data_IF_723766012279
#
_entry.id   IF_723766012279
#
_cell.length_a   1.000
_cell.length_b   1.000
_cell.length_c   1.000
_cell.angle_alpha   90.00
_cell.angle_beta   90.00
_cell.angle_gamma   90.00
#
_symmetry.space_group_name_H-M   'P 1'
#
loop_
_entity.id
_entity.type
_entity.pdbx_description
1 polymer ?
#
# COMPACT_ATOMS: atom_id res chain seq x y z
N UNK A 1 38.47 1.12 -15.01
CA UNK A 1 37.94 2.06 -15.40
C UNK A 1 36.65 1.30 -16.26
N UNK A 2 36.98 0.88 -16.87
CA UNK A 2 35.84 -0.46 -17.72
C UNK A 2 35.09 -1.32 -16.39
N UNK A 3 35.58 -1.63 -15.43
CA UNK A 3 34.25 -1.89 -14.25
C UNK A 3 33.48 -1.18 -13.54
N UNK A 4 33.85 0.50 -13.63
CA UNK A 4 33.00 1.45 -13.07
C UNK A 4 31.94 1.56 -14.43
N UNK A 5 31.88 1.70 -15.75
CA UNK A 5 31.37 1.60 -16.47
C UNK A 5 30.63 1.10 -16.80
N UNK A 6 30.63 -0.74 -16.27
CA UNK A 6 30.09 -1.51 -16.71
C UNK A 6 29.11 -1.37 -15.52
N UNK A 7 29.46 -1.47 -14.49
CA UNK A 7 28.76 -1.22 -13.40
C UNK A 7 27.67 0.02 -13.23
N UNK A 8 27.94 0.80 -13.87
CA UNK A 8 27.42 2.21 -13.96
C UNK A 8 25.86 1.68 -15.52
N UNK A 9 26.64 1.33 -16.60
CA UNK A 9 25.47 0.63 -17.18
C UNK A 9 24.61 -0.43 -17.05
N UNK A 10 25.05 -1.07 -15.61
CA UNK A 10 24.27 -2.23 -15.52
C UNK A 10 23.22 -1.47 -14.61
N UNK A 11 23.43 -0.47 -13.73
CA UNK A 11 22.33 0.26 -12.87
C UNK A 11 21.12 0.99 -13.29
N UNK A 12 21.81 1.73 -15.00
CA UNK A 12 21.08 2.55 -15.38
C UNK A 12 19.90 1.52 -15.77
N UNK A 13 20.42 0.42 -16.37
CA UNK A 13 19.66 -0.51 -17.15
C UNK A 13 18.58 -1.18 -16.40
N UNK A 14 18.89 -1.22 -14.99
CA UNK A 14 17.90 -2.00 -13.66
C UNK A 14 16.66 -0.65 -13.09
N UNK A 15 17.84 0.18 -13.44
CA UNK A 15 16.26 1.62 -13.21
C UNK A 15 15.05 1.76 -14.38
N UNK A 16 15.87 1.36 -15.58
CA UNK A 16 14.89 2.15 -16.54
C UNK A 16 13.63 0.54 -16.84
N UNK A 17 14.15 -0.51 -16.56
CA UNK A 17 13.55 -1.60 -16.41
C UNK A 17 12.57 -1.50 -14.87
N UNK A 18 12.77 -1.02 -14.11
CA UNK A 18 12.23 -0.34 -12.82
C UNK A 18 10.98 0.41 -13.71
N UNK A 19 11.74 1.66 -14.36
CA UNK A 19 10.53 2.63 -14.54
C UNK A 19 9.43 2.22 -15.86
N UNK A 20 10.00 1.37 -16.15
CA UNK A 20 9.29 0.68 -17.36
C UNK A 20 7.80 -0.73 -16.97
N UNK A 21 8.30 -1.08 -15.90
CA UNK A 21 7.62 -1.62 -15.20
C UNK A 21 6.60 -0.70 -14.01
N UNK A 22 6.81 0.33 -13.65
CA UNK A 22 5.75 0.84 -12.86
C UNK A 22 5.22 1.90 -13.84
N UNK A 23 5.68 2.36 -15.07
CA UNK A 23 4.43 2.43 -16.22
C UNK A 23 3.66 1.73 -17.05
N UNK A 24 4.30 0.51 -17.08
CA UNK A 24 3.46 -0.53 -17.74
C UNK A 24 2.57 -1.26 -16.60
N UNK A 25 2.27 -0.77 -15.55
CA UNK A 25 1.63 -0.91 -14.05
C UNK A 25 0.81 -0.17 -13.84
N UNK A 26 1.27 0.99 -14.15
CA UNK A 26 0.18 2.83 -13.97
C UNK A 26 -1.43 2.53 -14.53
N UNK A 27 -1.71 2.83 -13.74
CA UNK A 27 -3.89 2.80 -14.06
C UNK A 27 -4.19 4.19 -14.19
N UNK A 28 -5.27 4.17 -14.95
CA UNK A 28 -5.89 5.71 -15.42
C UNK A 28 -6.77 5.59 -13.54
N UNK A 29 -7.31 6.76 -13.41
CA UNK A 29 -7.97 7.00 -11.87
C UNK A 29 -9.15 6.46 -11.81
N UNK A 30 -9.70 5.45 -11.05
CA UNK A 30 -11.09 4.55 -10.98
C UNK A 30 -12.00 5.40 -10.34
N UNK A 31 -12.09 6.35 -9.87
CA UNK A 31 -12.99 6.90 -9.14
C UNK A 31 -13.05 6.06 -7.42
N UNK A 32 -12.65 5.25 -7.17
CA UNK A 32 -12.29 4.40 -6.23
C UNK A 32 -11.53 4.51 -5.14
N UNK A 33 -11.70 4.68 -3.87
CA UNK A 33 -11.02 5.00 -2.51
C UNK A 33 -10.12 3.31 -2.12
N UNK A 34 -9.26 4.05 -1.70
CA UNK A 34 -8.33 3.01 -0.50
C UNK A 34 -8.04 3.57 0.82
N UNK A 35 -7.98 2.63 1.51
CA UNK A 35 -7.14 3.06 3.09
C UNK A 35 -5.88 1.92 2.93
N UNK A 36 -4.56 2.62 3.14
CA UNK A 36 -3.58 1.76 3.11
C UNK A 36 -3.40 1.77 5.02
N UNK A 37 -3.36 0.98 5.70
CA UNK A 37 -3.66 0.08 7.27
C UNK A 37 -2.50 -0.56 7.55
N UNK A 38 -1.46 -0.71 8.75
CA UNK A 38 -0.73 -1.28 8.90
C UNK A 38 -0.45 -1.05 10.58
N UNK A 39 0.27 -2.16 11.36
CA UNK A 39 0.61 -1.94 12.44
C UNK A 39 2.17 -1.74 12.49
N UNK A 40 2.62 -1.01 14.06
CA UNK A 40 4.15 -1.04 14.02
C UNK A 40 4.80 -1.90 14.79
N UNK A 41 3.82 -2.25 15.74
CA UNK A 41 4.36 -3.60 16.00
C UNK A 41 3.20 -4.16 17.10
N UNK A 42 3.48 -5.02 17.79
CA UNK A 42 2.27 -5.90 18.29
C UNK A 42 1.39 -5.41 19.37
N UNK A 43 1.98 -4.34 19.63
CA UNK A 43 1.16 -3.75 20.70
C UNK A 43 0.94 -2.06 20.53
N UNK A 44 0.92 -1.80 19.20
CA UNK A 44 0.87 -0.52 19.02
C UNK A 44 -0.56 -0.54 18.39
N UNK A 45 -1.10 0.41 18.24
CA UNK A 45 -2.69 0.80 17.32
C UNK A 45 -2.53 1.20 15.82
N UNK A 46 -3.58 0.58 15.45
CA UNK A 46 -4.09 0.53 13.88
C UNK A 46 -3.10 1.92 13.37
N UNK A 47 -2.11 1.99 12.27
CA UNK A 47 -1.94 3.38 11.85
C UNK A 47 -1.81 3.26 10.44
N UNK A 48 -2.26 4.29 9.76
CA UNK A 48 -2.40 4.48 8.42
C UNK A 48 -1.30 5.62 7.72
N UNK A 49 -1.45 5.41 6.54
CA UNK A 49 -0.63 6.13 5.19
C UNK A 49 -1.62 7.24 4.86
N UNK A 50 -0.96 8.37 5.19
CA UNK A 50 -1.25 9.63 4.84
C UNK A 50 -1.21 10.18 3.30
N UNK A 51 -1.50 11.37 2.99
CA UNK A 51 -0.59 11.97 1.52
C UNK A 51 0.37 12.36 1.95
N UNK A 52 1.00 12.67 2.43
CA UNK A 52 2.66 12.85 2.61
C UNK A 52 3.96 12.11 2.11
N UNK A 53 2.95 10.68 1.92
CA UNK A 53 4.07 9.70 2.00
C UNK A 53 3.92 8.89 0.31
N UNK A 54 5.24 7.99 0.42
CA UNK A 54 5.29 7.24 -1.16
C UNK A 54 4.09 6.35 -1.10
N UNK A 55 3.62 5.94 -0.06
CA UNK A 55 2.23 4.87 -0.25
C UNK A 55 1.17 5.41 -1.26
N UNK A 56 0.82 7.18 -0.90
CA UNK A 56 -0.15 7.63 -1.71
C UNK A 56 0.19 7.92 -3.12
N UNK A 57 1.54 8.10 -3.32
CA UNK A 57 1.94 7.99 -4.70
C UNK A 57 1.30 6.34 -6.03
N UNK A 58 1.49 4.96 -4.64
CA UNK A 58 1.83 3.78 -5.19
C UNK A 58 -0.11 3.47 -5.82
N UNK A 59 -0.55 4.29 -4.40
CA UNK A 59 -2.50 4.10 -4.82
C UNK A 59 -2.41 4.54 -5.96
N UNK A 60 -2.37 5.94 -6.04
CA UNK A 60 -2.31 6.87 -7.04
C UNK A 60 -2.05 6.12 -8.41
N UNK A 61 -0.82 5.59 -8.37
CA UNK A 61 -0.47 5.01 -9.88
C UNK A 61 -1.47 3.51 -10.37
N UNK A 62 -1.62 2.80 -9.21
CA UNK A 62 -2.86 1.77 -9.04
C UNK A 62 -4.70 2.44 -9.01
N UNK A 63 -4.96 3.84 -9.71
CA UNK A 63 -5.66 4.34 -10.19
C UNK A 63 -6.53 4.63 -8.42
N UNK A 64 -6.26 4.71 -7.58
CA UNK A 64 -7.19 4.12 -6.24
C UNK A 64 -6.52 6.21 -5.60
N UNK A 65 -7.75 6.61 -4.89
CA UNK A 65 -7.34 7.76 -4.08
C UNK A 65 -7.89 7.49 -2.41
N UNK A 66 -5.99 7.77 -1.92
CA UNK A 66 -6.53 7.60 -0.64
C UNK A 66 -7.92 7.93 0.08
N UNK A 67 -8.23 7.77 1.32
CA UNK A 67 -9.32 8.73 2.03
C UNK A 67 -8.42 9.18 3.18
N UNK A 68 -7.07 9.23 3.06
CA UNK A 68 -6.65 9.85 4.08
C UNK A 68 -5.62 11.25 3.04
N UNK A 69 -5.87 11.08 1.77
CA UNK A 69 -5.03 12.45 0.91
C UNK A 69 -4.74 13.09 1.74
N UNK A 70 -5.68 14.05 2.00
CA UNK A 70 -6.00 15.15 2.56
C UNK A 70 -4.70 15.58 3.94
N UNK A 71 -4.20 14.24 4.28
CA UNK A 71 -3.00 15.00 5.29
C UNK A 71 -1.92 15.27 5.02
N UNK A 72 -0.84 15.74 5.11
CA UNK A 72 0.19 16.34 4.65
C UNK A 72 1.23 15.31 5.47
N UNK A 73 0.66 14.58 6.38
CA UNK A 73 1.45 13.39 7.44
C UNK A 73 2.20 12.54 6.49
N UNK A 74 2.87 11.57 6.39
CA UNK A 74 3.14 10.33 5.73
C UNK A 74 2.11 9.09 6.50
N UNK A 75 2.57 9.17 7.47
CA UNK A 75 2.10 8.40 8.82
C UNK A 75 0.75 9.11 9.64
N UNK A 76 0.04 8.40 9.76
CA UNK A 76 -1.66 8.77 10.92
C UNK A 76 -1.63 7.47 11.94
N UNK A 77 -2.08 7.71 13.35
CA UNK A 77 -2.90 7.01 14.04
C UNK A 77 -4.16 7.08 13.57
N UNK A 78 -4.70 6.03 13.31
CA UNK A 78 -6.36 5.83 12.74
C UNK A 78 -7.39 4.98 14.11
N UNK A 79 -8.41 5.26 13.56
CA UNK A 79 -9.34 3.83 14.59
C UNK A 79 -9.99 3.56 13.36
N UNK A 80 -10.87 2.24 14.19
CA UNK A 80 -12.08 1.45 12.93
C UNK A 80 -13.47 2.49 12.38
N UNK A 81 -13.68 3.50 13.62
CA UNK A 81 -14.75 4.12 13.65
C UNK A 81 -14.18 5.58 12.22
N UNK A 82 -12.86 5.96 12.39
CA UNK A 82 -12.24 7.31 11.29
C UNK A 82 -12.36 6.16 9.96
N UNK A 83 -12.08 4.48 9.46
CA UNK A 83 -12.44 3.74 8.65
C UNK A 83 -13.92 4.17 8.24
N UNK A 84 -14.69 3.79 9.01
CA UNK A 84 -15.98 3.53 8.50
C UNK A 84 -16.58 4.78 8.07
N UNK A 85 -16.22 6.01 8.93
CA UNK A 85 -16.31 7.08 8.01
C UNK A 85 -16.26 7.75 6.76
N UNK A 86 -15.07 6.70 6.34
CA UNK A 86 -14.33 7.46 5.04
C UNK A 86 -14.54 6.78 4.40
N UNK A 87 -14.93 5.54 4.47
CA UNK A 87 -15.75 4.50 3.78
C UNK A 87 -15.20 4.19 2.31
N UNK A 88 -13.68 3.37 2.93
CA UNK A 88 -12.86 3.18 1.87
C UNK A 88 -13.23 1.59 1.19
N UNK A 89 -13.00 2.24 -0.45
CA UNK A 89 -13.72 1.31 -1.39
C UNK A 89 -12.74 -0.18 -0.99
N UNK A 90 -11.87 0.26 -0.84
CA UNK A 90 -10.87 -0.95 -0.60
C UNK A 90 -9.37 -0.70 0.73
N UNK A 91 -9.05 -1.72 1.54
CA UNK A 91 -8.22 -2.16 2.02
C UNK A 91 -7.20 -2.47 2.05
N UNK A 92 -5.99 -1.64 2.19
CA UNK A 92 -4.64 -2.11 1.88
C UNK A 92 -3.81 -2.27 3.11
N UNK A 93 -3.57 -3.76 3.49
CA UNK A 93 -3.40 -3.98 5.13
C UNK A 93 -1.99 -4.17 4.56
N UNK A 94 -0.86 -3.36 5.30
CA UNK A 94 0.46 -3.79 5.00
C UNK A 94 0.76 -4.77 6.13
N UNK A 95 1.68 -5.74 6.13
CA UNK A 95 2.38 -6.96 6.77
C UNK A 95 3.73 -6.31 6.85
N UNK A 96 4.57 -7.03 7.78
CA UNK A 96 5.69 -7.38 7.75
C UNK A 96 6.89 -6.74 8.48
N UNK A 97 6.54 -5.42 9.20
CA UNK A 97 7.29 -4.17 9.74
C UNK A 97 7.81 -4.57 11.39
N UNK A 98 7.22 -5.47 11.70
CA UNK A 98 7.94 -6.29 12.78
C UNK A 98 7.85 -7.60 12.60
N UNK A 99 7.99 -8.31 11.51
CA UNK A 99 8.22 -10.05 11.28
C UNK A 99 7.45 -10.50 11.32
N UNK A 100 5.92 -10.13 11.32
CA UNK A 100 4.57 -10.72 11.41
C UNK A 100 4.47 -10.94 9.76
N UNK A 101 3.74 -12.50 9.42
CA UNK A 101 3.15 -12.77 8.20
C UNK A 101 2.18 -11.83 7.81
N UNK A 102 1.54 -11.70 6.42
CA UNK A 102 0.14 -11.36 5.79
C UNK A 102 -1.19 -12.10 6.63
N UNK A 103 -1.01 -13.50 6.89
CA UNK A 103 -1.60 -13.97 8.09
C UNK A 103 -2.44 -13.26 9.25
N UNK A 104 -1.23 -13.24 9.81
CA UNK A 104 -1.22 -12.60 11.22
C UNK A 104 -1.59 -11.55 10.77
N UNK A 105 -1.31 -10.49 10.19
CA UNK A 105 -1.73 -8.91 10.01
C UNK A 105 -3.21 -8.90 10.01
N UNK A 106 -3.57 -9.74 8.98
CA UNK A 106 -5.21 -10.06 8.59
C UNK A 106 -5.75 -10.59 9.40
N UNK A 107 -5.34 -11.69 10.46
CA UNK A 107 -6.47 -12.00 11.24
C UNK A 107 -6.60 -10.97 13.05
N UNK A 108 -5.35 -10.23 12.96
CA UNK A 108 -5.02 -9.04 13.61
C UNK A 108 -6.40 -7.37 13.06
N UNK A 109 -6.03 -7.81 12.13
CA UNK A 109 -6.93 -6.80 11.11
C UNK A 109 -8.42 -6.84 11.88
N UNK A 110 -8.93 -8.14 11.44
CA UNK A 110 -10.39 -8.75 11.20
C UNK A 110 -10.85 -8.65 12.76
N UNK A 111 -10.13 -8.70 13.73
CA UNK A 111 -9.87 -8.81 15.17
C UNK A 111 -10.24 -7.27 16.00
N UNK A 112 -10.32 -6.61 15.42
CA UNK A 112 -10.58 -5.06 15.53
C UNK A 112 -11.76 -4.79 15.95
N UNK A 113 -12.48 -4.28 16.88
CA UNK A 113 -14.15 -4.25 17.15
C UNK A 113 -14.60 -3.38 15.85
N UNK A 114 -15.88 -3.58 15.26
CA UNK A 114 -16.45 -3.13 14.62
C UNK A 114 -16.10 -2.68 13.09
N UNK A 115 -14.59 -3.35 12.45
CA UNK A 115 -14.24 -3.81 11.52
C UNK A 115 -15.35 -4.54 10.29
N UNK A 116 -16.08 -5.52 10.90
CA UNK A 116 -16.91 -6.26 9.97
C UNK A 116 -18.09 -5.27 9.67
N UNK A 117 -17.99 -4.22 10.14
CA UNK A 117 -18.69 -3.01 9.52
C UNK A 117 -18.35 -2.32 8.40
N UNK A 118 -17.00 -2.60 8.09
CA UNK A 118 -16.63 -2.17 6.65
C UNK A 118 -17.32 -2.63 5.63
N UNK A 119 -17.48 -2.02 4.59
CA UNK A 119 -18.22 -2.55 3.31
C UNK A 119 -17.04 -3.33 2.59
N UNK A 120 -15.58 -2.22 2.86
CA UNK A 120 -15.03 -3.39 2.06
C UNK A 120 -14.24 -5.00 2.90
N UNK A 121 -14.72 -5.03 4.25
CA UNK A 121 -14.28 -6.25 4.75
C UNK A 121 -15.16 -7.35 4.23
N UNK A 122 -16.84 -6.87 4.45
CA UNK A 122 -17.71 -7.77 4.14
C UNK A 122 -17.88 -7.95 2.55
N UNK A 123 -17.17 -7.44 1.95
CA UNK A 123 -16.98 -7.33 0.28
C UNK A 123 -15.52 -8.52 -0.16
N UNK A 124 -14.56 -8.48 1.11
CA UNK A 124 -13.49 -9.22 0.49
C UNK A 124 -12.27 -8.42 0.14
N UNK A 125 -12.76 -6.93 -0.18
CA UNK A 125 -11.95 -6.01 -0.64
C UNK A 125 -10.44 -5.72 -0.12
N UNK A 126 -9.98 -6.57 0.45
CA UNK A 126 -8.76 -6.34 1.43
C UNK A 126 -7.56 -7.09 0.45
N UNK A 127 -6.32 -6.14 0.63
CA UNK A 127 -5.54 -6.60 -0.46
C UNK A 127 -4.33 -6.66 0.82
N UNK A 128 -3.21 -7.73 0.73
CA UNK A 128 -2.16 -7.58 1.50
C UNK A 128 -0.65 -7.35 0.85
N UNK A 129 -0.22 -6.75 1.55
CA UNK A 129 1.48 -5.89 1.19
C UNK A 129 2.35 -5.93 1.81
N UNK A 130 3.59 -6.16 1.61
CA UNK A 130 4.57 -6.57 2.49
C UNK A 130 5.28 -4.58 2.87
N UNK A 131 5.50 -4.73 3.67
CA UNK A 131 5.58 -3.24 4.21
C UNK A 131 6.76 -2.81 3.21
N UNK A 132 7.55 -3.45 2.77
CA UNK A 132 8.83 -2.66 1.47
C UNK A 132 7.85 -2.23 0.33
N UNK A 133 6.54 -2.59 0.59
CA UNK A 133 5.57 -1.94 -0.81
C UNK A 133 5.57 0.01 -0.78
N UNK A 134 5.42 -0.22 0.33
CA UNK A 134 5.53 1.46 0.99
C UNK A 134 6.99 2.22 0.54
N UNK A 135 7.68 1.77 0.22
CA UNK A 135 9.49 2.41 0.59
C UNK A 135 9.28 2.60 -0.97
N UNK A 136 10.90 3.27 -1.44
CA UNK A 136 11.65 3.60 -2.48
C UNK A 136 12.28 2.00 -2.90
N UNK A 137 11.62 1.06 -3.35
CA UNK A 137 12.39 -0.22 -3.94
C UNK A 137 11.51 -1.03 -4.45
N UNK A 138 12.63 -1.93 -5.13
CA UNK A 138 11.79 -3.15 -6.36
C UNK A 138 10.51 -3.52 -5.67
N UNK A 139 10.59 -3.95 -4.30
CA UNK A 139 9.15 -4.30 -3.40
C UNK A 139 7.69 -3.00 -3.80
N UNK A 140 8.37 -2.07 -3.86
CA UNK A 140 7.13 -0.95 -4.42
C UNK A 140 6.23 -0.90 -5.80
N UNK A 141 7.06 -1.44 -6.11
CA UNK A 141 6.83 -1.78 -8.17
C UNK A 141 6.47 -3.08 -8.31
N UNK A 142 6.72 -4.01 -7.40
CA UNK A 142 5.77 -5.28 -7.00
C UNK A 142 4.57 -5.48 -6.47
N UNK A 143 4.36 -4.46 -5.24
CA UNK A 143 3.49 -3.70 -4.74
C UNK A 143 1.91 -3.46 -5.58
N UNK A 144 2.82 -2.50 -6.49
CA UNK A 144 1.78 -1.83 -7.53
C UNK A 144 1.60 -3.11 -8.12
N UNK A 145 2.09 -3.50 -9.48
CA UNK A 145 1.41 -4.05 -9.86
C UNK A 145 0.14 -5.35 -9.35
N UNK A 146 0.85 -5.65 -8.09
CA UNK A 146 -0.14 -6.50 -7.35
C UNK A 146 -1.23 -6.14 -6.69
N UNK A 147 -1.56 -4.48 -6.25
CA UNK A 147 -2.39 -3.79 -5.99
C UNK A 147 -3.31 -3.96 -7.42
N UNK A 148 -3.06 -3.31 -8.77
CA UNK A 148 -3.56 -2.72 -9.42
C UNK A 148 -4.12 -4.87 -10.30
N UNK A 149 -2.98 -5.49 -9.90
CA UNK A 149 -3.85 -7.06 -10.52
C UNK A 149 -4.99 -7.06 -9.14
N UNK A 150 -5.11 -7.06 -7.91
CA UNK A 150 -6.23 -7.68 -7.06
C UNK A 150 -7.12 -6.45 -7.13
N UNK A 151 -6.83 -4.99 -7.77
CA UNK A 151 -7.86 -4.29 -7.98
C UNK A 151 -9.02 -4.30 -9.20
N UNK A 152 -8.29 -4.91 -10.35
CA UNK A 152 -9.30 -5.28 -11.53
C UNK A 152 -10.42 -6.24 -11.24
N UNK A 153 -11.28 -4.50 -10.98
CA UNK A 153 -13.13 -5.30 -11.39
C UNK A 153 -13.16 -4.42 -12.62
#
# INVERSE_FOLDING_TARGET
LGTVFSTSSTADAAADALDQRVSGARRAETGRTAAWVYYFSSQDPLSAYGGGGLAASVLKDAGLTSVYAESRDAYLSVSVESLLERRPHWIVLGYGLYGESAEEARARFLAEPGVEALEAVSAGRIVLLPAGASSSSPTAVAGLEQLVSATAE
#
